data_IF_067311054784
#
_entry.id   IF_067311054784
#
_cell.length_a   1.000
_cell.length_b   1.000
_cell.length_c   1.000
_cell.angle_alpha   90.00
_cell.angle_beta   90.00
_cell.angle_gamma   90.00
#
_symmetry.space_group_name_H-M   'P 1'
#
loop_
_entity.id
_entity.type
_entity.pdbx_description
1 polymer ?
#
# COMPACT_ATOMS: atom_id res chain seq x y z
N UNK A 1 50.26 -20.66 25.47
CA UNK A 1 49.54 -21.49 25.15
C UNK A 1 49.04 -21.53 23.43
N UNK A 2 49.65 -22.81 23.38
CA UNK A 2 49.19 -23.08 21.66
C UNK A 2 47.97 -24.22 21.60
N UNK A 3 47.27 -23.48 20.68
CA UNK A 3 46.00 -24.51 20.08
C UNK A 3 46.02 -24.66 18.61
N UNK A 4 45.83 -25.99 18.66
CA UNK A 4 45.82 -26.67 16.89
C UNK A 4 47.12 -25.79 16.47
N UNK A 5 48.52 -25.74 16.95
CA UNK A 5 49.40 -25.38 16.51
C UNK A 5 49.97 -23.64 16.15
N UNK A 6 48.30 -22.90 16.69
CA UNK A 6 48.59 -20.85 16.38
C UNK A 6 48.52 -20.85 17.96
N UNK A 7 48.99 -19.91 18.11
CA UNK A 7 49.28 -18.92 19.24
C UNK A 7 47.97 -18.33 19.83
N UNK A 8 47.07 -18.26 20.55
CA UNK A 8 45.75 -17.44 21.01
C UNK A 8 45.73 -16.11 20.32
N UNK A 9 47.24 -15.12 19.87
CA UNK A 9 47.54 -14.09 19.23
C UNK A 9 46.82 -14.15 17.65
N UNK A 10 47.39 -15.24 17.34
CA UNK A 10 46.64 -15.64 15.97
C UNK A 10 45.42 -16.28 15.80
N UNK A 11 45.43 -16.15 16.63
CA UNK A 11 43.92 -17.14 16.96
C UNK A 11 42.75 -15.87 16.61
N UNK A 12 43.10 -15.01 17.48
CA UNK A 12 42.24 -13.98 17.30
C UNK A 12 42.51 -12.65 16.53
N UNK A 13 43.61 -13.06 15.48
CA UNK A 13 43.98 -12.08 14.16
C UNK A 13 43.28 -12.84 13.35
N UNK A 14 42.76 -13.88 13.00
CA UNK A 14 42.26 -14.90 12.18
C UNK A 14 40.85 -14.15 12.27
N UNK A 15 40.24 -14.19 13.81
CA UNK A 15 38.74 -14.39 13.76
C UNK A 15 38.63 -12.41 13.59
N UNK A 16 39.42 -11.51 13.71
CA UNK A 16 39.51 -9.84 13.45
C UNK A 16 39.30 -9.90 11.84
N UNK A 17 39.81 -10.76 11.30
CA UNK A 17 39.79 -10.35 9.72
C UNK A 17 38.83 -11.39 9.19
N UNK A 18 38.01 -12.68 9.46
CA UNK A 18 36.76 -13.03 8.96
C UNK A 18 35.52 -12.26 9.31
N UNK A 19 36.02 -11.88 10.17
CA UNK A 19 34.64 -11.00 10.70
C UNK A 19 34.71 -9.63 10.10
N UNK A 20 35.68 -9.10 10.20
CA UNK A 20 35.69 -7.93 8.64
C UNK A 20 34.98 -8.34 7.68
N UNK A 21 36.04 -9.44 7.23
CA UNK A 21 35.39 -10.02 5.74
C UNK A 21 33.63 -10.08 5.51
N UNK A 22 32.94 -10.82 6.77
CA UNK A 22 31.66 -11.53 6.89
C UNK A 22 31.05 -10.26 6.90
N UNK A 23 31.10 -9.41 7.91
CA UNK A 23 30.88 -8.03 8.21
C UNK A 23 30.78 -7.02 6.84
N UNK A 24 31.73 -6.65 6.19
CA UNK A 24 31.62 -5.80 4.81
C UNK A 24 31.08 -6.87 4.03
N UNK A 25 30.95 -8.18 3.51
CA UNK A 25 29.90 -8.74 2.53
C UNK A 25 28.58 -8.67 3.26
N UNK A 26 28.34 -8.32 4.25
CA UNK A 26 27.07 -8.31 5.24
C UNK A 26 26.60 -6.84 4.86
N UNK A 27 27.31 -5.92 5.19
CA UNK A 27 26.89 -4.88 4.27
C UNK A 27 26.64 -4.50 3.31
N UNK A 28 27.32 -4.94 2.60
CA UNK A 28 27.30 -4.30 0.65
C UNK A 28 25.96 -5.39 0.25
N UNK A 29 25.95 -6.51 0.87
CA UNK A 29 24.25 -7.26 0.55
C UNK A 29 23.12 -6.39 1.34
N UNK A 30 23.27 -5.83 2.75
CA UNK A 30 22.28 -5.33 3.20
C UNK A 30 21.80 -4.55 2.03
N UNK A 31 22.83 -3.33 1.63
CA UNK A 31 22.59 -1.98 0.76
C UNK A 31 22.11 -2.29 -0.36
N UNK A 32 22.78 -3.40 -0.82
CA UNK A 32 22.43 -3.37 -2.60
C UNK A 32 21.55 -4.30 -2.98
N UNK A 33 20.77 -4.96 -1.62
CA UNK A 33 19.73 -6.04 -2.04
C UNK A 33 18.49 -6.03 -0.92
N UNK A 34 18.46 -5.92 0.34
CA UNK A 34 18.08 -5.62 1.23
C UNK A 34 17.49 -4.06 1.10
N UNK A 35 17.84 -3.11 0.71
CA UNK A 35 17.57 -2.08 1.20
C UNK A 35 16.49 -1.38 0.01
N UNK A 36 16.91 -1.52 -1.26
CA UNK A 36 16.05 -1.62 -2.51
C UNK A 36 14.42 -2.46 -2.19
N UNK A 37 14.85 -3.70 -1.80
CA UNK A 37 13.68 -4.42 -2.08
C UNK A 37 12.79 -4.33 -0.83
N UNK A 38 13.32 -3.53 0.47
CA UNK A 38 12.46 -3.14 1.21
C UNK A 38 11.65 -1.56 0.89
N UNK A 39 12.61 -1.22 0.28
CA UNK A 39 11.89 0.36 -0.56
C UNK A 39 10.94 0.18 -1.63
N UNK A 40 10.81 -1.40 -2.45
CA UNK A 40 10.12 -1.33 -2.97
C UNK A 40 8.62 -2.00 -2.64
N UNK A 41 8.87 -2.51 -1.65
CA UNK A 41 7.72 -3.29 -1.06
C UNK A 41 6.99 -2.54 -0.20
N UNK A 42 7.61 -1.13 0.32
CA UNK A 42 7.37 0.57 0.95
C UNK A 42 6.15 0.78 -0.24
N UNK A 43 7.10 1.73 -1.23
CA UNK A 43 5.91 1.99 -2.27
C UNK A 43 4.88 1.18 -2.73
N UNK A 44 4.88 -0.12 -2.64
CA UNK A 44 3.55 -0.94 -3.09
C UNK A 44 2.76 -0.95 -2.12
N UNK A 45 3.07 -0.88 -0.92
CA UNK A 45 2.27 -0.68 0.45
C UNK A 45 1.79 0.32 -0.19
N UNK A 46 2.41 1.69 -0.31
CA UNK A 46 1.67 2.91 -0.59
C UNK A 46 0.95 3.42 -1.84
N UNK A 47 1.06 2.52 -2.84
CA UNK A 47 0.08 2.23 -4.08
C UNK A 47 -0.86 1.41 -3.23
N UNK A 48 -0.85 0.84 -2.80
CA UNK A 48 -1.89 0.01 -2.58
C UNK A 48 -3.01 1.03 -1.43
N UNK A 49 -2.79 1.53 -0.50
CA UNK A 49 -3.12 2.67 0.24
C UNK A 49 -3.84 3.95 -0.80
N UNK A 50 -3.14 4.05 -1.09
CA UNK A 50 -3.09 5.24 -2.31
C UNK A 50 -4.81 4.82 -3.09
N UNK A 51 -4.46 3.29 -3.56
CA UNK A 51 -6.00 2.76 -4.36
C UNK A 51 -7.16 2.26 -3.84
N UNK A 52 -6.87 2.07 -2.41
CA UNK A 52 -7.85 2.01 -1.11
C UNK A 52 -8.62 3.19 -1.23
N UNK A 53 -7.75 4.22 -1.17
CA UNK A 53 -8.39 5.62 -0.72
C UNK A 53 -9.17 5.87 -1.87
N UNK A 54 -8.91 5.42 -2.96
CA UNK A 54 -9.62 5.76 -4.42
C UNK A 54 -10.77 5.39 -4.44
N UNK A 55 -11.50 3.59 -4.10
CA UNK A 55 -12.41 3.03 -4.11
C UNK A 55 -12.66 3.79 -2.87
N UNK A 56 -13.19 3.76 -2.44
CA UNK A 56 -13.73 4.82 -1.06
C UNK A 56 -14.43 5.95 -1.56
N UNK A 57 -13.52 6.97 -2.45
CA UNK A 57 -14.20 7.88 -2.65
C UNK A 57 -14.82 7.64 -4.14
N UNK A 58 -14.56 6.67 -5.43
CA UNK A 58 -15.87 5.93 -5.65
C UNK A 58 -16.45 5.36 -5.73
N UNK A 59 -16.99 4.95 -4.03
CA UNK A 59 -18.13 4.49 -3.53
C UNK A 59 -18.93 4.97 -2.61
N UNK A 60 -18.26 6.52 -2.39
CA UNK A 60 -19.46 7.55 -2.04
C UNK A 60 -19.87 8.57 -2.72
N UNK A 61 -19.06 8.42 -4.20
CA UNK A 61 -19.53 9.25 -5.71
C UNK A 61 -20.70 8.82 -6.28
N UNK A 62 -20.72 6.99 -6.25
CA UNK A 62 -21.32 6.51 -6.48
C UNK A 62 -22.78 6.37 -5.52
N UNK A 63 -22.89 6.17 -4.45
CA UNK A 63 -23.66 6.39 -3.49
C UNK A 63 -24.28 8.34 -4.00
N UNK A 64 -23.84 9.18 -3.76
CA UNK A 64 -24.20 10.46 -4.28
C UNK A 64 -25.20 10.34 -5.51
N UNK A 65 -24.72 9.43 -6.58
CA UNK A 65 -25.55 9.68 -7.61
C UNK A 65 -26.62 8.70 -7.69
N UNK A 66 -26.44 7.80 -7.03
CA UNK A 66 -27.55 7.04 -6.42
C UNK A 66 -28.82 7.47 -5.99
N UNK A 67 -28.58 8.25 -5.15
CA UNK A 67 -28.95 9.67 -4.11
C UNK A 67 -29.74 10.59 -5.19
N UNK A 68 -29.02 11.04 -6.00
CA UNK A 68 -29.49 12.19 -6.80
C UNK A 68 -29.98 11.45 -7.94
N UNK A 69 -30.30 10.34 -8.57
CA UNK A 69 -31.40 9.31 -9.53
C UNK A 69 -32.60 9.42 -8.77
N UNK A 70 -32.06 9.17 -7.55
CA UNK A 70 -33.75 8.46 -6.56
C UNK A 70 -34.55 9.94 -6.18
N UNK A 71 -33.98 10.82 -6.38
CA UNK A 71 -34.16 12.25 -5.68
C UNK A 71 -34.72 12.85 -7.60
N UNK A 72 -34.62 12.58 -8.89
CA UNK A 72 -35.15 13.20 -9.98
C UNK A 72 -36.33 11.75 -10.31
N UNK A 73 -36.05 10.55 -9.63
CA UNK A 73 -37.22 10.00 -10.32
C UNK A 73 -38.34 10.15 -9.46
N UNK A 74 -38.52 10.44 -7.79
CA UNK A 74 -39.31 11.33 -7.49
C UNK A 74 -39.89 12.67 -7.76
N UNK A 75 -39.05 12.96 -8.36
CA UNK A 75 -39.87 14.29 -8.82
C UNK A 75 -40.79 14.25 -10.52
N UNK A 76 -39.92 13.49 -11.57
CA UNK A 76 -40.68 12.55 -12.10
C UNK A 76 -41.79 12.19 -12.26
N UNK A 77 -41.91 11.13 -11.09
CA UNK A 77 -43.04 10.81 -10.91
C UNK A 77 -44.20 11.55 -10.14
N UNK A 78 -43.72 12.79 -9.39
CA UNK A 78 -44.90 13.84 -8.91
C UNK A 78 -45.44 14.46 -10.44
N UNK A 79 -44.32 14.90 -11.61
CA UNK A 79 -45.11 15.51 -12.12
C UNK A 79 -46.18 14.69 -13.13
N UNK A 80 -45.92 13.74 -13.17
CA UNK A 80 -46.34 12.68 -13.92
C UNK A 80 -47.96 12.93 -13.32
N UNK A 81 -48.20 12.24 -11.90
CA UNK A 81 -49.29 12.34 -11.08
C UNK A 81 -49.87 13.86 -11.71
N UNK A 82 -49.24 14.97 -11.54
CA UNK A 82 -50.19 16.17 -11.56
C UNK A 82 -50.77 16.62 -13.01
N UNK A 83 -49.86 15.82 -14.12
CA UNK A 83 -50.08 15.83 -15.88
C UNK A 83 -51.51 14.95 -15.87
N UNK A 84 -51.69 13.59 -15.11
CA UNK A 84 -52.27 13.00 -15.52
C UNK A 84 -53.28 13.41 -14.61
N UNK A 85 -53.63 13.99 -13.20
CA UNK A 85 -54.59 14.52 -12.52
C UNK A 85 -55.26 15.80 -12.84
N UNK A 86 -54.41 16.47 -13.58
CA UNK A 86 -54.94 17.68 -14.29
C UNK A 86 -55.71 17.84 -15.31
N UNK A 87 -55.48 16.15 -16.55
CA UNK A 87 -56.65 16.12 -17.22
C UNK A 87 -57.81 15.51 -16.96
N UNK A 88 -58.23 15.71 -15.56
CA UNK A 88 -59.77 15.23 -15.53
C UNK A 88 -60.53 16.61 -15.24
N UNK A 89 -60.22 17.66 -15.41
CA UNK A 89 -60.75 19.10 -15.42
C UNK A 89 -60.51 19.71 -16.70
N UNK A 90 -61.55 19.39 -17.75
CA UNK A 90 -62.30 19.87 -18.63
C UNK A 90 -63.23 19.40 -19.46
#
# INVERSE_FOLDING_TARGET
MTFIGLTIQEWAATLAVVGTLFGGISFIFKTIIIKPLSDAIANLQKSIDEFREQMKESDDDRKAIHMRINNLDKRVVGLEVLLKGGGKHD
#
